data_IF_918463541962
#
_entry.id   IF_918463541962
#
_cell.length_a   1.000
_cell.length_b   1.000
_cell.length_c   1.000
_cell.angle_alpha   90.00
_cell.angle_beta   90.00
_cell.angle_gamma   90.00
#
_symmetry.space_group_name_H-M   'P 1'
#
loop_
_entity.id
_entity.type
_entity.pdbx_description
1 polymer ?
#
# COMPACT_ATOMS: atom_id res chain seq x y z
N UNK A 1 32.81 -37.13 28.34
CA UNK A 1 31.90 -35.54 28.77
C UNK A 1 31.60 -35.36 27.36
N UNK A 2 30.74 -36.37 26.67
CA UNK A 2 29.81 -36.11 24.93
C UNK A 2 28.88 -35.38 25.46
N UNK A 3 28.81 -33.90 24.64
CA UNK A 3 27.83 -33.09 24.18
C UNK A 3 26.50 -33.74 23.59
N UNK A 4 25.79 -34.71 23.81
CA UNK A 4 24.54 -34.37 23.49
C UNK A 4 23.53 -33.51 22.62
N UNK A 5 23.75 -32.84 21.69
CA UNK A 5 23.33 -31.87 20.62
C UNK A 5 22.05 -32.28 19.82
N UNK A 6 21.13 -33.05 20.16
CA UNK A 6 20.07 -33.64 19.21
C UNK A 6 19.55 -32.10 18.51
N UNK A 7 19.78 -31.77 17.27
CA UNK A 7 18.56 -31.02 16.53
C UNK A 7 17.94 -31.71 15.83
N UNK A 8 17.07 -32.20 15.74
CA UNK A 8 15.29 -32.49 15.07
C UNK A 8 15.49 -31.84 14.30
N UNK A 9 15.70 -31.67 12.73
CA UNK A 9 15.19 -30.86 11.77
C UNK A 9 13.45 -31.71 12.02
N UNK A 10 12.78 -30.20 11.86
CA UNK A 10 11.40 -31.03 11.51
C UNK A 10 11.41 -31.23 10.24
N UNK A 11 10.90 -31.99 9.88
CA UNK A 11 10.74 -32.73 8.61
C UNK A 11 9.41 -31.73 8.59
N UNK A 12 9.40 -30.99 7.31
CA UNK A 12 8.96 -30.12 6.21
C UNK A 12 7.69 -31.01 5.57
N UNK A 13 6.47 -30.61 6.00
CA UNK A 13 5.19 -30.85 5.21
C UNK A 13 5.49 -30.54 4.04
N UNK A 14 5.78 -31.23 3.15
CA UNK A 14 5.53 -30.79 1.70
C UNK A 14 4.18 -30.54 1.00
N UNK A 15 3.00 -31.09 1.78
CA UNK A 15 1.72 -31.26 1.26
C UNK A 15 1.09 -29.97 1.76
N UNK A 16 1.29 -29.51 3.06
CA UNK A 16 1.12 -28.39 4.01
C UNK A 16 1.84 -27.03 2.61
N UNK A 17 3.13 -27.28 2.81
CA UNK A 17 4.27 -26.29 2.47
C UNK A 17 4.72 -26.39 0.99
N UNK A 18 4.14 -26.38 0.45
CA UNK A 18 4.84 -26.80 -1.39
C UNK A 18 5.33 -25.20 -1.49
N UNK A 19 5.23 -24.30 -1.92
CA UNK A 19 5.87 -23.11 -2.27
C UNK A 19 7.28 -22.58 -1.68
N UNK A 20 8.16 -22.03 -2.79
CA UNK A 20 8.90 -21.32 -2.50
C UNK A 20 8.62 -19.95 -3.10
N UNK A 21 9.66 -18.95 -2.54
CA UNK A 21 9.53 -17.88 -2.64
C UNK A 21 9.35 -17.22 -4.11
N UNK A 22 10.36 -18.17 -5.54
CA UNK A 22 10.18 -17.81 -6.10
C UNK A 22 8.80 -18.17 -6.89
N UNK A 23 8.19 -19.31 -6.58
CA UNK A 23 6.81 -20.14 -6.88
C UNK A 23 5.40 -18.68 -6.90
N UNK A 24 5.76 -18.72 -5.23
CA UNK A 24 4.96 -17.35 -5.20
C UNK A 24 4.77 -16.14 -5.49
N UNK A 25 6.17 -15.72 -6.54
CA UNK A 25 6.31 -14.62 -7.21
C UNK A 25 5.97 -15.05 -8.60
N UNK A 26 6.04 -16.34 -9.24
CA UNK A 26 5.24 -16.49 -10.23
C UNK A 26 3.76 -16.80 -10.49
N UNK A 27 3.29 -16.95 -9.26
CA UNK A 27 1.50 -16.81 -9.09
C UNK A 27 1.20 -15.43 -8.84
N UNK A 28 1.77 -14.89 -8.05
CA UNK A 28 1.12 -13.64 -8.13
C UNK A 28 1.63 -12.31 -8.94
N UNK A 29 2.65 -12.74 -9.54
CA UNK A 29 3.39 -11.73 -10.46
C UNK A 29 4.42 -10.53 -9.28
N UNK A 30 4.05 -10.67 -8.53
CA UNK A 30 5.13 -9.69 -7.19
C UNK A 30 6.61 -10.33 -7.66
N UNK A 31 7.38 -9.30 -6.94
CA UNK A 31 8.63 -9.72 -6.88
C UNK A 31 9.18 -9.72 -5.59
N UNK A 32 10.36 -10.56 -5.75
CA UNK A 32 10.74 -11.52 -4.05
C UNK A 32 10.62 -10.24 -3.05
N UNK A 33 11.01 -8.85 -3.34
CA UNK A 33 11.08 -7.53 -2.22
C UNK A 33 9.58 -7.73 -1.98
N UNK A 34 8.76 -7.41 -2.90
CA UNK A 34 7.37 -7.33 -2.69
C UNK A 34 6.78 -8.29 -1.32
N UNK A 35 7.09 -9.20 -2.09
CA UNK A 35 6.47 -10.29 -1.05
C UNK A 35 7.48 -9.95 0.25
N UNK A 36 8.34 -10.04 0.54
CA UNK A 36 9.13 -9.63 1.50
C UNK A 36 8.51 -8.53 2.44
N UNK A 37 8.03 -7.50 1.50
CA UNK A 37 7.85 -6.16 2.30
C UNK A 37 6.58 -6.38 2.80
N UNK A 38 5.83 -7.20 2.32
CA UNK A 38 4.21 -7.72 3.07
C UNK A 38 4.43 -9.01 4.11
N UNK A 39 5.27 -9.61 3.95
CA UNK A 39 5.82 -10.18 5.22
C UNK A 39 6.26 -9.80 6.83
N UNK A 40 7.05 -8.83 6.26
CA UNK A 40 7.04 -8.15 7.02
C UNK A 40 6.79 -6.77 7.83
N UNK A 41 5.23 -6.68 7.07
CA UNK A 41 4.72 -5.73 7.34
C UNK A 41 3.43 -6.05 7.96
N UNK A 42 3.62 -7.45 8.29
CA UNK A 42 2.67 -8.55 9.06
C UNK A 42 1.26 -8.63 8.37
N UNK A 43 1.44 -8.59 6.90
CA UNK A 43 0.31 -8.56 5.82
C UNK A 43 0.14 -9.79 5.12
N UNK A 44 1.08 -10.54 5.53
CA UNK A 44 1.16 -12.15 4.57
C UNK A 44 2.13 -12.40 6.24
N UNK A 45 1.52 -13.91 6.22
CA UNK A 45 2.74 -15.05 7.78
C UNK A 45 4.40 -15.05 7.35
N UNK A 46 4.91 -15.44 8.18
CA UNK A 46 6.18 -15.59 7.52
C UNK A 46 6.07 -17.43 7.43
N UNK A 47 6.29 -17.72 6.64
CA UNK A 47 6.61 -18.69 5.89
C UNK A 47 7.69 -19.65 6.55
N UNK A 48 7.44 -20.97 6.50
CA UNK A 48 8.06 -22.12 7.36
C UNK A 48 9.30 -21.95 7.38
N UNK A 49 10.43 -21.79 8.29
CA UNK A 49 11.54 -21.72 7.60
C UNK A 49 12.57 -23.16 8.19
N UNK A 50 13.03 -23.87 7.31
CA UNK A 50 13.93 -25.08 6.99
C UNK A 50 15.45 -24.85 7.15
N UNK A 51 15.63 -23.72 6.78
CA UNK A 51 17.26 -22.96 6.97
C UNK A 51 17.31 -21.93 7.15
N UNK A 52 18.78 -21.66 7.51
CA UNK A 52 18.93 -19.78 7.73
C UNK A 52 18.65 -19.10 6.20
N UNK A 53 18.79 -19.36 5.08
CA UNK A 53 17.96 -18.44 3.86
C UNK A 53 16.89 -19.36 3.05
N UNK A 54 16.40 -20.69 3.82
CA UNK A 54 15.19 -21.09 3.29
C UNK A 54 13.75 -21.39 3.95
N UNK A 55 12.75 -20.55 3.49
CA UNK A 55 11.64 -20.95 4.00
C UNK A 55 10.50 -21.07 2.79
N UNK A 56 9.54 -21.99 3.37
CA UNK A 56 8.74 -22.94 2.20
C UNK A 56 6.94 -22.32 3.26
N UNK A 57 5.92 -22.11 1.84
CA UNK A 57 4.98 -21.17 2.03
C UNK A 57 3.80 -22.47 1.32
N UNK A 58 2.29 -22.01 2.18
CA UNK A 58 1.05 -22.84 1.72
C UNK A 58 0.61 -21.96 0.47
N UNK A 59 -0.29 -22.71 0.41
CA UNK A 59 -1.71 -22.15 -0.33
C UNK A 59 -2.06 -20.72 0.33
N UNK A 60 -2.50 -20.81 1.72
CA UNK A 60 -2.56 -19.74 2.39
C UNK A 60 -1.91 -18.43 2.21
N UNK A 61 -0.92 -18.62 1.41
CA UNK A 61 0.08 -17.27 1.59
C UNK A 61 -0.11 -16.80 0.54
N UNK A 62 -0.56 -17.79 -0.81
CA UNK A 62 -1.28 -17.20 -2.17
C UNK A 62 -2.14 -16.19 -2.21
N UNK A 63 -3.22 -17.12 -1.86
CA UNK A 63 -4.58 -16.37 -1.51
C UNK A 63 -4.21 -14.92 -0.63
N UNK A 64 -3.84 -14.73 0.54
CA UNK A 64 -3.67 -13.70 1.01
C UNK A 64 -2.78 -12.77 0.44
N UNK A 65 -1.69 -13.22 -0.84
CA UNK A 65 -0.96 -12.15 -1.25
C UNK A 65 -1.85 -11.75 -2.22
N UNK A 66 -3.01 -12.33 -3.20
CA UNK A 66 -4.13 -12.17 -3.98
C UNK A 66 -5.10 -11.30 -3.38
N UNK A 67 -5.18 -11.48 -2.12
CA UNK A 67 -6.38 -10.92 -1.53
C UNK A 67 -5.49 -9.15 -0.92
N UNK A 68 -4.57 -9.18 -0.80
CA UNK A 68 -3.64 -7.77 -0.28
C UNK A 68 -3.42 -7.23 -1.82
N UNK A 69 -3.31 -7.71 -2.75
CA UNK A 69 -3.59 -7.31 -4.05
C UNK A 69 -4.63 -6.59 -4.94
N UNK A 70 -5.66 -7.27 -4.64
CA UNK A 70 -6.87 -6.68 -4.68
C UNK A 70 -7.18 -5.54 -4.12
N UNK A 71 -7.18 -5.48 -2.48
CA UNK A 71 -7.38 -4.40 -1.96
C UNK A 71 -6.81 -3.33 -2.12
N UNK A 72 -5.31 -3.64 -2.60
CA UNK A 72 -4.14 -2.97 -2.72
C UNK A 72 -5.03 -1.79 -4.26
N UNK A 73 -5.14 -2.91 -5.44
CA UNK A 73 -5.26 -2.70 -6.67
C UNK A 73 -6.94 -2.04 -7.15
N UNK A 74 -7.82 -2.28 -6.29
CA UNK A 74 -9.64 -2.17 -6.78
C UNK A 74 -9.73 -1.24 -5.15
N UNK A 75 -8.68 -0.88 -4.27
CA UNK A 75 -9.09 0.13 -3.05
C UNK A 75 -8.32 1.11 -2.81
N UNK A 76 -7.03 1.22 -3.08
CA UNK A 76 -6.44 2.09 -2.48
C UNK A 76 -6.37 2.03 -0.92
N UNK A 77 -6.35 1.22 -0.31
CA UNK A 77 -6.22 0.82 0.97
C UNK A 77 -4.97 0.96 2.10
N UNK A 78 -4.83 2.05 2.37
CA UNK A 78 -3.40 2.57 3.43
C UNK A 78 -2.78 0.65 3.81
N UNK A 79 -1.39 -0.03 3.81
CA UNK A 79 -1.41 -1.48 3.65
C UNK A 79 -1.67 -1.77 5.57
N UNK A 80 -1.73 -0.76 6.20
CA UNK A 80 -2.19 -1.17 7.90
C UNK A 80 -3.53 -1.37 7.71
N UNK A 81 -4.35 -0.39 7.11
CA UNK A 81 -5.65 -0.69 7.01
C UNK A 81 -6.00 -2.47 5.78
N UNK A 82 -5.25 -2.80 4.93
CA UNK A 82 -5.30 -3.94 4.65
C UNK A 82 -4.87 -4.76 5.60
N UNK A 83 -3.68 -4.73 6.64
CA UNK A 83 -3.38 -5.68 7.47
C UNK A 83 -4.97 -6.15 8.60
N UNK A 84 -5.06 -4.84 8.97
CA UNK A 84 -6.07 -5.00 9.85
C UNK A 84 -7.52 -5.55 9.46
N UNK A 85 -7.71 -5.40 8.00
CA UNK A 85 -8.75 -6.21 7.38
C UNK A 85 -8.04 -8.14 7.33
N UNK A 86 -7.31 -8.16 7.02
CA UNK A 86 -6.67 -9.42 6.70
C UNK A 86 -6.50 -10.29 8.06
N UNK A 87 -5.73 -9.58 9.23
CA UNK A 87 -5.67 -10.43 10.69
C UNK A 87 -6.25 -11.00 11.04
N UNK A 88 -7.51 -10.49 11.41
CA UNK A 88 -8.74 -10.79 11.73
C UNK A 88 -8.53 -10.35 13.36
N UNK A 89 -7.49 -9.72 13.12
CA UNK A 89 -7.38 -9.38 14.72
C UNK A 89 -8.56 -8.39 14.87
N UNK A 90 -9.17 -8.96 15.63
CA UNK A 90 -10.86 -8.59 16.39
C UNK A 90 -10.63 -6.94 17.21
N UNK A 91 -9.50 -6.47 16.59
CA UNK A 91 -9.00 -4.63 17.90
C UNK A 91 -9.43 -3.60 17.29
N UNK A 92 -9.79 -3.37 16.14
CA UNK A 92 -9.82 -2.18 15.85
C UNK A 92 -11.51 -1.91 15.39
N UNK A 93 -12.23 -3.11 14.69
CA UNK A 93 -13.90 -2.82 13.91
C UNK A 93 -14.75 -4.30 14.74
N UNK A 94 -15.81 -3.55 14.97
CA UNK A 94 -17.08 -4.41 15.51
C UNK A 94 -18.02 -5.60 14.12
N UNK A 95 -18.69 -6.05 14.04
CA UNK A 95 -19.12 -7.02 13.10
C UNK A 95 -19.71 -6.03 12.12
N UNK A 96 -20.81 -4.93 13.14
CA UNK A 96 -21.39 -3.61 12.37
C UNK A 96 -20.34 -2.83 11.93
N UNK A 97 -19.61 -2.34 12.48
CA UNK A 97 -18.42 -1.26 11.64
C UNK A 97 -18.50 -2.07 10.44
N UNK A 98 -17.86 -3.18 10.47
CA UNK A 98 -17.10 -4.38 9.22
C UNK A 98 -18.50 -4.09 7.98
N UNK A 99 -19.48 -3.97 8.26
CA UNK A 99 -20.86 -4.15 7.35
C UNK A 99 -20.89 -2.59 7.27
N UNK A 100 -20.84 -1.91 8.05
CA UNK A 100 -21.09 -0.32 7.73
C UNK A 100 -19.78 -0.05 6.43
N UNK A 101 -18.55 -0.35 7.16
CA UNK A 101 -17.45 -0.23 5.93
C UNK A 101 -17.89 -0.93 4.63
N UNK A 102 -18.73 -1.94 4.13
CA UNK A 102 -18.98 -2.35 3.30
C UNK A 102 -19.83 -1.69 2.25
N UNK A 103 -20.50 -1.39 2.91
CA UNK A 103 -21.92 -0.76 2.68
C UNK A 103 -21.34 0.99 2.11
N UNK A 104 -20.94 1.27 2.89
CA UNK A 104 -20.22 2.66 2.59
C UNK A 104 -19.33 2.13 0.81
N UNK A 105 -18.90 1.90 0.88
CA UNK A 105 -17.48 1.50 -0.10
C UNK A 105 -18.23 1.21 -1.63
N UNK A 106 -19.71 0.25 -1.26
CA UNK A 106 -20.71 0.59 -2.22
C UNK A 106 -20.78 1.64 -2.68
N UNK A 107 -21.62 2.45 -1.86
CA UNK A 107 -21.96 4.01 -2.23
C UNK A 107 -21.26 5.02 -2.44
N UNK A 108 -19.95 5.23 -2.26
CA UNK A 108 -19.04 6.07 -2.33
C UNK A 108 -18.09 4.98 -3.59
N UNK A 109 -18.82 4.11 -4.19
CA UNK A 109 -17.49 3.48 -5.38
C UNK A 109 -17.50 4.53 -6.78
N UNK A 110 -18.55 5.45 -6.76
CA UNK A 110 -18.41 6.63 -7.75
C UNK A 110 -17.26 7.83 -7.39
N UNK A 111 -17.11 8.36 -5.84
CA UNK A 111 -16.28 9.21 -5.49
C UNK A 111 -14.95 8.38 -6.15
N UNK A 112 -14.62 6.85 -5.44
CA UNK A 112 -13.70 6.73 -5.55
C UNK A 112 -13.02 6.13 -6.86
N UNK A 113 -13.72 6.33 -7.69
CA UNK A 113 -14.10 6.05 -9.01
C UNK A 113 -13.55 7.43 -10.14
N UNK A 114 -14.14 8.33 -9.79
CA UNK A 114 -14.61 9.59 -9.70
C UNK A 114 -13.12 9.87 -9.52
N UNK A 115 -12.18 9.79 -8.56
CA UNK A 115 -10.57 10.00 -8.18
C UNK A 115 -9.60 8.61 -8.74
N UNK A 116 -10.56 7.50 -9.37
CA UNK A 116 -10.66 6.75 -10.04
C UNK A 116 -10.48 6.81 -12.00
N UNK A 117 -9.93 7.58 -12.66
CA UNK A 117 -9.83 7.88 -13.97
C UNK A 117 -9.72 6.74 -15.04
N UNK A 118 -11.15 6.13 -15.27
CA UNK A 118 -11.27 5.37 -16.26
C UNK A 118 -11.25 3.40 -16.29
N UNK A 119 -10.74 3.35 -14.32
CA UNK A 119 -9.79 2.06 -14.40
C UNK A 119 -9.10 1.27 -14.99
N UNK A 120 -8.49 2.17 -16.06
CA UNK A 120 -7.53 2.44 -17.65
C UNK A 120 -6.49 1.58 -16.98
N UNK A 121 -5.36 1.19 -17.49
CA UNK A 121 -3.89 1.18 -16.99
C UNK A 121 -3.23 1.57 -18.34
N UNK A 122 -1.99 2.12 -17.86
CA UNK A 122 -0.79 2.99 -18.71
C UNK A 122 0.15 2.18 -18.49
N UNK A 123 0.75 1.95 -19.64
CA UNK A 123 2.08 1.20 -20.00
C UNK A 123 3.09 2.14 -19.50
N UNK A 124 3.95 1.12 -18.69
CA UNK A 124 5.33 2.23 -17.26
C UNK A 124 6.29 2.75 -18.55
N UNK A 125 6.36 1.97 -19.45
CA UNK A 125 7.71 2.45 -19.77
C UNK A 125 7.90 3.29 -20.80
N UNK A 126 6.93 4.15 -21.54
CA UNK A 126 7.10 5.41 -22.27
C UNK A 126 6.27 6.52 -21.20
N UNK A 127 6.01 6.34 -20.42
CA UNK A 127 5.34 7.22 -19.05
C UNK A 127 6.89 7.81 -18.31
N UNK A 128 8.16 6.58 -18.22
CA UNK A 128 9.52 6.67 -17.41
C UNK A 128 10.37 7.37 -18.77
N UNK A 129 10.43 7.24 -19.85
CA UNK A 129 11.07 7.06 -21.06
C UNK A 129 10.61 9.04 -21.08
N UNK A 130 9.67 9.36 -21.05
CA UNK A 130 9.22 10.62 -21.41
C UNK A 130 9.51 11.40 -20.14
N UNK A 131 9.61 11.13 -18.87
CA UNK A 131 9.36 12.27 -17.62
C UNK A 131 11.33 11.92 -17.38
N UNK A 132 12.14 11.24 -17.88
CA UNK A 132 13.99 10.43 -17.34
C UNK A 132 13.65 9.99 -15.90
N UNK A 133 12.85 9.20 -15.77
CA UNK A 133 12.69 8.65 -14.25
C UNK A 133 13.20 7.34 -14.80
N UNK A 134 14.36 6.63 -14.32
CA UNK A 134 14.80 5.54 -13.94
C UNK A 134 13.66 4.14 -13.68
N UNK A 135 14.59 3.21 -13.44
CA UNK A 135 13.77 2.32 -13.28
C UNK A 135 14.24 1.64 -11.57
N UNK A 136 15.18 2.34 -11.24
CA UNK A 136 15.44 2.06 -9.76
C UNK A 136 14.63 3.49 -8.98
N UNK A 137 14.47 4.66 -9.50
CA UNK A 137 13.63 5.51 -8.93
C UNK A 137 11.86 4.67 -9.03
N UNK A 138 11.81 4.38 -9.84
CA UNK A 138 10.23 3.54 -9.90
C UNK A 138 9.92 2.70 -9.05
N UNK A 139 11.18 1.53 -8.93
CA UNK A 139 10.94 0.72 -7.29
C UNK A 139 11.34 0.95 -6.34
N UNK A 140 12.02 2.53 -6.28
CA UNK A 140 12.11 3.22 -4.62
C UNK A 140 10.26 3.69 -4.40
N UNK A 141 9.92 4.09 -5.50
CA UNK A 141 8.08 4.82 -5.63
C UNK A 141 6.97 3.53 -5.36
N UNK A 142 7.33 2.39 -5.81
CA UNK A 142 6.67 1.22 -5.78
C UNK A 142 6.86 0.52 -4.01
N UNK A 143 8.08 0.67 -3.45
CA UNK A 143 8.75 0.48 -2.65
C UNK A 143 7.97 0.86 -1.07
N UNK A 144 7.81 2.32 -1.15
CA UNK A 144 7.43 3.36 -0.75
C UNK A 144 5.91 3.15 -0.52
N UNK A 145 5.36 2.52 -1.62
CA UNK A 145 4.08 2.35 -1.64
C UNK A 145 2.89 3.31 -3.06
N UNK A 146 3.76 4.13 -3.19
CA UNK A 146 2.84 5.54 -3.71
C UNK A 146 2.51 5.20 -5.41
N UNK A 147 2.66 3.87 -5.77
CA UNK A 147 2.28 3.59 -6.71
C UNK A 147 2.07 2.11 -7.03
N UNK A 148 0.56 1.46 -7.54
CA UNK A 148 1.04 -0.03 -7.82
C UNK A 148 1.11 -0.25 -9.41
N UNK A 149 2.00 -1.24 -9.47
CA UNK A 149 2.43 -1.92 -10.83
C UNK A 149 1.56 -3.21 -11.18
N UNK A 150 1.30 -3.19 -12.40
CA UNK A 150 0.40 -4.39 -12.62
C UNK A 150 1.19 -4.98 -13.82
N UNK A 151 1.36 -6.63 -14.50
CA UNK A 151 1.86 -7.04 -15.63
C UNK A 151 0.72 -7.33 -16.35
N UNK A 152 0.71 -6.74 -17.83
CA UNK A 152 -0.03 -7.20 -18.76
C UNK A 152 -0.10 -7.76 -19.70
N UNK A 153 0.11 -8.85 -20.22
CA UNK A 153 0.88 -9.38 -21.45
C UNK A 153 2.21 -9.33 -21.47
N UNK A 154 2.68 -9.03 -20.49
CA UNK A 154 4.41 -9.38 -20.01
C UNK A 154 4.91 -7.54 -19.41
N UNK A 155 3.78 -6.44 -20.10
CA UNK A 155 4.41 -5.31 -19.52
C UNK A 155 4.07 -4.63 -18.75
N UNK A 156 5.01 -4.13 -17.66
CA UNK A 156 4.16 -3.26 -16.76
C UNK A 156 3.50 -2.25 -17.07
N UNK A 157 2.56 -2.35 -16.13
CA UNK A 157 1.23 -1.49 -16.68
C UNK A 157 0.88 -0.06 -14.85
N UNK A 158 0.35 0.89 -15.22
CA UNK A 158 0.13 1.59 -13.46
C UNK A 158 -1.28 1.36 -14.05
N UNK A 159 -1.86 1.84 -12.98
CA UNK A 159 -3.42 2.64 -12.66
C UNK A 159 -3.23 3.63 -13.58
N UNK A 160 -4.12 4.75 -14.52
CA UNK A 160 -3.81 5.82 -14.94
C UNK A 160 -3.94 7.31 -14.00
N UNK A 161 -4.76 6.64 -12.81
CA UNK A 161 -4.45 7.40 -11.42
C UNK A 161 -3.34 7.70 -10.62
N UNK A 162 -2.29 6.72 -10.71
CA UNK A 162 -1.06 6.63 -10.38
C UNK A 162 -0.01 7.25 -11.01
N UNK A 163 0.11 7.95 -12.68
CA UNK A 163 0.52 8.26 -13.20
C UNK A 163 0.82 9.68 -12.73
N UNK A 164 0.00 10.51 -11.86
CA UNK A 164 0.49 11.77 -11.66
C UNK A 164 1.70 11.51 -10.41
N UNK A 165 2.18 10.66 -9.82
CA UNK A 165 2.90 10.21 -8.83
C UNK A 165 4.34 10.37 -9.77
N UNK A 166 4.48 10.08 -11.03
CA UNK A 166 5.50 10.03 -12.01
C UNK A 166 5.82 11.40 -12.22
N UNK A 167 4.48 11.95 -12.63
CA UNK A 167 4.69 13.35 -12.90
C UNK A 167 5.22 14.21 -11.69
N UNK A 168 4.56 14.18 -10.82
CA UNK A 168 5.28 14.59 -9.43
C UNK A 168 6.24 14.56 -9.45
N UNK A 169 7.19 13.59 -8.95
CA UNK A 169 8.67 13.33 -9.05
C UNK A 169 9.26 13.83 -10.09
N UNK A 170 9.29 13.48 -10.92
CA UNK A 170 9.88 14.71 -12.90
C UNK A 170 9.64 16.28 -12.41
N UNK A 171 8.38 16.44 -11.63
CA UNK A 171 8.78 17.78 -11.62
C UNK A 171 9.45 18.20 -10.61
N UNK A 172 9.88 17.53 -9.49
CA UNK A 172 10.13 18.04 -8.06
C UNK A 172 11.86 17.57 -9.32
N UNK A 173 12.43 17.23 -9.79
CA UNK A 173 13.55 16.84 -10.21
C UNK A 173 13.76 18.51 -11.20
N UNK A 174 12.76 18.72 -12.11
CA UNK A 174 12.71 19.86 -12.64
C UNK A 174 13.25 21.42 -12.16
N UNK A 175 11.90 21.09 -10.94
CA UNK A 175 12.33 22.14 -9.87
C UNK A 175 13.86 22.37 -8.85
N UNK A 176 14.66 21.52 -9.25
CA UNK A 176 15.55 21.21 -8.89
C UNK A 176 16.30 20.62 -7.36
N UNK A 177 14.79 19.40 -6.79
CA UNK A 177 15.01 18.66 -5.78
C UNK A 177 15.65 17.20 -6.46
N UNK A 178 17.34 17.65 -6.55
CA UNK A 178 18.12 16.08 -7.49
C UNK A 178 18.78 15.54 -6.51
N UNK A 179 19.53 14.30 -6.92
CA UNK A 179 20.18 13.44 -6.04
C UNK A 179 21.32 14.00 -5.87
N UNK A 180 22.07 14.59 -6.64
CA UNK A 180 23.35 15.44 -6.06
C UNK A 180 22.80 16.36 -5.20
N UNK A 181 22.17 17.24 -4.90
CA UNK A 181 21.50 17.67 -3.58
C UNK A 181 20.98 17.12 -2.42
N UNK A 182 21.19 15.74 -2.78
CA UNK A 182 20.41 14.49 -1.57
C UNK A 182 19.26 14.75 -1.67
N UNK A 183 18.65 14.89 -2.20
CA UNK A 183 17.33 14.75 -2.87
C UNK A 183 16.85 12.97 -3.58
N UNK A 184 16.55 12.31 -3.03
CA UNK A 184 15.60 11.34 -3.63
C UNK A 184 14.12 10.96 -3.13
N UNK A 185 14.30 9.51 -3.94
CA UNK A 185 12.80 9.12 -3.46
C UNK A 185 12.34 8.58 -2.55
N UNK A 186 13.23 8.64 -1.35
CA UNK A 186 13.34 8.30 0.03
C UNK A 186 12.78 9.18 0.53
N UNK A 187 12.80 10.54 0.80
CA UNK A 187 12.41 11.66 1.13
C UNK A 187 10.94 11.74 1.15
N UNK A 188 10.40 11.40 0.17
CA UNK A 188 9.04 11.20 0.29
C UNK A 188 8.46 10.56 1.20
N UNK A 189 9.07 9.27 1.84
CA UNK A 189 8.92 8.58 2.47
C UNK A 189 8.27 9.17 3.93
N UNK A 190 8.92 10.26 3.95
CA UNK A 190 8.75 10.93 5.38
C UNK A 190 6.90 11.64 4.93
N UNK A 191 6.45 11.72 3.99
CA UNK A 191 5.20 12.37 3.90
C UNK A 191 4.75 11.23 3.65
N UNK A 192 4.67 10.10 3.38
CA UNK A 192 4.03 9.06 3.16
C UNK A 192 3.84 8.59 4.26
N UNK A 193 4.77 8.40 5.78
CA UNK A 193 4.55 7.35 6.67
C UNK A 193 3.69 8.67 7.49
N UNK A 194 3.84 9.85 7.29
CA UNK A 194 2.70 10.83 8.15
C UNK A 194 1.44 10.90 7.43
N UNK A 195 1.27 11.32 6.65
CA UNK A 195 0.12 10.55 5.96
C UNK A 195 -0.63 9.59 5.93
N UNK A 196 -0.06 8.69 6.60
CA UNK A 196 -0.68 7.06 6.61
C UNK A 196 -1.33 6.99 8.21
N UNK A 197 -0.32 7.30 9.14
CA UNK A 197 -0.50 7.88 10.86
C UNK A 197 -1.47 9.06 10.84
N UNK A 198 -1.95 10.04 9.90
CA UNK A 198 -2.94 10.72 9.78
C UNK A 198 -4.14 9.91 9.76
N UNK A 199 -3.93 9.19 8.78
CA UNK A 199 -5.36 8.51 8.07
C UNK A 199 -5.93 7.35 9.04
N UNK A 200 -5.11 6.40 9.63
CA UNK A 200 -4.94 5.67 10.43
C UNK A 200 -5.78 6.38 11.83
N UNK A 201 -4.89 7.18 12.11
CA UNK A 201 -5.69 8.13 13.49
C UNK A 201 -7.32 8.04 13.17
N UNK A 202 -7.76 9.15 11.61
CA UNK A 202 -8.96 9.41 11.51
C UNK A 202 -9.70 8.32 11.59
N UNK A 203 -9.62 7.60 10.69
CA UNK A 203 -10.05 5.98 10.97
C UNK A 203 -10.74 5.45 12.48
N UNK A 204 -9.74 5.68 12.59
CA UNK A 204 -9.85 4.70 14.35
C UNK A 204 -10.53 6.01 15.08
N UNK A 205 -10.64 7.24 14.79
CA UNK A 205 -11.75 8.52 15.92
C UNK A 205 -13.00 8.51 15.13
N UNK A 206 -13.01 8.63 13.63
CA UNK A 206 -14.47 8.20 13.62
C UNK A 206 -15.27 7.39 13.17
N UNK A 207 -14.87 6.18 12.67
CA UNK A 207 -15.56 4.87 13.01
C UNK A 207 -16.26 4.54 13.80
N UNK A 208 -16.06 4.80 15.01
CA UNK A 208 -17.13 4.42 16.44
C UNK A 208 -18.39 5.79 15.97
N UNK A 209 -17.95 6.72 15.58
CA UNK A 209 -18.97 7.99 15.23
C UNK A 209 -20.13 7.65 14.10
N UNK A 210 -19.54 7.23 13.17
CA UNK A 210 -19.78 6.44 11.90
C UNK A 210 -20.75 5.40 11.84
N UNK A 211 -20.82 4.43 12.91
CA UNK A 211 -21.43 3.11 12.68
C UNK A 211 -22.81 3.65 13.39
N UNK A 212 -23.09 4.68 14.01
CA UNK A 212 -24.38 4.91 15.05
C UNK A 212 -25.16 5.54 13.31
N UNK A 213 -24.78 5.70 12.47
CA UNK A 213 -25.70 6.30 11.26
C UNK A 213 -25.66 5.36 9.84
N UNK A 214 -26.76 5.95 9.30
CA UNK A 214 -26.87 4.97 8.17
C UNK A 214 -25.84 5.45 6.93
N UNK A 215 -25.57 3.95 6.27
CA UNK A 215 -24.71 3.84 5.23
C UNK A 215 -24.46 5.26 3.92
N UNK A 216 -25.69 5.79 3.65
CA UNK A 216 -26.16 6.59 2.50
C UNK A 216 -25.63 8.23 3.39
N UNK A 217 -25.80 7.76 4.47
CA UNK A 217 -25.64 8.92 5.03
C UNK A 217 -24.16 9.50 5.56
N UNK A 218 -23.44 8.14 6.04
CA UNK A 218 -21.85 8.23 6.18
C UNK A 218 -21.44 8.43 4.64
N UNK A 219 -21.76 7.57 3.69
CA UNK A 219 -21.18 8.38 2.50
C UNK A 219 -21.44 9.49 1.86
N UNK A 220 -22.69 10.10 2.09
CA UNK A 220 -22.26 11.54 2.01
C UNK A 220 -21.60 12.53 2.53
N UNK A 221 -21.02 12.08 3.65
CA UNK A 221 -20.27 12.90 4.70
C UNK A 221 -18.64 12.83 4.10
N UNK A 222 -18.66 11.10 3.35
CA UNK A 222 -17.03 11.06 3.08
C UNK A 222 -17.74 11.83 1.43
N UNK A 223 -17.95 11.99 0.80
CA UNK A 223 -18.52 12.82 -0.53
C UNK A 223 -18.37 14.34 -0.32
N UNK A 224 -18.65 14.82 0.65
CA UNK A 224 -18.87 16.33 0.74
C UNK A 224 -16.93 16.71 2.00
N UNK A 225 -16.96 15.72 2.69
CA UNK A 225 -15.65 16.31 3.28
C UNK A 225 -14.53 15.81 3.07
N UNK A 226 -14.27 14.76 2.20
CA UNK A 226 -12.67 14.80 1.81
C UNK A 226 -12.23 15.56 0.94
N UNK A 227 -13.02 16.39 -0.02
CA UNK A 227 -12.66 17.76 -0.18
C UNK A 227 -12.43 18.84 0.66
N UNK A 228 -12.76 18.75 2.07
CA UNK A 228 -12.86 20.45 2.83
C UNK A 228 -11.43 19.74 3.45
N UNK A 229 -11.59 18.50 3.89
CA UNK A 229 -10.20 18.04 4.20
C UNK A 229 -8.75 18.56 3.34
N UNK A 230 -8.99 17.23 2.39
CA UNK A 230 -7.80 18.17 1.32
C UNK A 230 -7.45 19.16 1.24
N UNK A 231 -8.72 19.97 1.19
CA UNK A 231 -8.23 21.73 1.09
C UNK A 231 -7.64 22.47 2.77
N UNK A 232 -8.01 21.77 4.02
CA UNK A 232 -7.67 22.26 5.10
C UNK A 232 -6.19 21.55 5.02
N UNK A 233 -5.79 20.26 4.63
CA UNK A 233 -4.26 19.87 4.85
C UNK A 233 -3.19 20.99 4.37
N UNK A 234 -3.46 20.77 2.68
CA UNK A 234 -3.01 21.50 2.11
C UNK A 234 -2.74 23.36 2.66
N UNK A 235 -3.81 23.94 3.02
CA UNK A 235 -3.71 25.07 2.93
C UNK A 235 -2.69 25.43 4.40
N UNK A 236 -3.33 24.67 5.39
CA UNK A 236 -2.39 24.71 6.88
C UNK A 236 -1.29 24.21 6.23
N UNK A 237 -0.43 23.48 5.84
CA UNK A 237 0.63 23.17 5.34
C UNK A 237 1.84 24.71 4.83
N UNK A 238 0.67 24.97 4.24
CA UNK A 238 1.48 26.00 3.37
C UNK A 238 1.72 27.44 4.34
N UNK A 239 0.40 27.50 5.14
CA UNK A 239 0.51 28.43 6.17
C UNK A 239 1.33 27.95 7.22
N UNK A 240 1.80 27.01 7.67
CA UNK A 240 3.08 26.42 8.53
C UNK A 240 4.18 26.92 7.60
N UNK A 241 4.16 26.59 6.59
CA UNK A 241 5.94 27.32 5.60
C UNK A 241 5.92 28.70 5.75
N UNK A 242 4.90 29.44 5.46
CA UNK A 242 4.70 30.57 5.54
C UNK A 242 5.23 31.69 6.47
N UNK A 243 4.72 30.99 8.05
CA UNK A 243 5.21 31.31 9.31
C UNK A 243 6.45 30.86 9.98
N UNK A 244 7.22 29.92 9.20
CA UNK A 244 8.60 29.32 9.21
C UNK A 244 9.29 30.57 9.21
N UNK A 245 9.31 30.35 7.44
CA UNK A 245 9.70 31.83 6.71
C UNK A 245 9.92 33.07 7.18
N UNK A 246 8.77 33.29 7.96
CA UNK A 246 8.55 35.05 8.76
C UNK A 246 8.67 34.95 9.76
N UNK A 247 9.61 33.96 9.99
CA UNK A 247 10.31 33.98 12.05
C UNK A 247 12.07 34.67 11.32
N UNK A 248 12.60 34.84 9.85
CA UNK A 248 13.98 34.91 9.65
C UNK A 248 13.93 35.61 8.89
#
# INVERSE_FOLDING_TARGET
>A
MSRTSSRAAATLDRQRWPYRMKDLCEHTGLDRQTVHFYIAKGLVPEGHKTKANMAYYGEEHLERLRLVLELKNERFLPLDTIRAVLDGEDHEFSPEQRALLVQVKERVADVLAASRGSGSTVAIAPLLRKHGVTRDELRELEQLGLIGTVKIRGAQHIPEDDVWVIELWASLREAGFRTELGFGVKDLGSYVAAIDALFEREVRDLTPRLARLPADQVAELFRRGLPLVNSFLARYHQAKARNFFAQF
#
